data_IF_349461541995
#
_entry.id   IF_349461541995
#
_cell.length_a   1.000
_cell.length_b   1.000
_cell.length_c   1.000
_cell.angle_alpha   90.00
_cell.angle_beta   90.00
_cell.angle_gamma   90.00
#
_symmetry.space_group_name_H-M   'P 1'
#
loop_
_entity.id
_entity.type
_entity.pdbx_description
1 polymer ?
#
# COMPACT_ATOMS: atom_id res chain seq x y z
N UNK A 1 13.83 3.69 -17.07
CA UNK A 1 12.84 4.94 -16.99
C UNK A 1 11.55 4.44 -16.86
N UNK A 2 10.76 4.23 -17.76
CA UNK A 2 9.22 3.39 -17.58
C UNK A 2 8.66 2.62 -16.48
N UNK A 3 9.38 1.72 -16.56
CA UNK A 3 8.74 0.61 -15.28
C UNK A 3 9.30 1.29 -13.80
N UNK A 4 9.48 2.17 -13.59
CA UNK A 4 9.94 2.84 -11.87
C UNK A 4 8.74 4.11 -12.21
N UNK A 5 8.25 4.56 -13.29
CA UNK A 5 7.25 5.51 -13.41
C UNK A 5 6.00 5.10 -13.62
N UNK A 6 5.86 3.66 -13.69
CA UNK A 6 4.44 3.13 -13.76
C UNK A 6 4.48 2.47 -12.32
N UNK A 7 5.71 2.21 -11.58
CA UNK A 7 5.67 1.62 -10.09
C UNK A 7 5.30 2.84 -9.22
N UNK A 8 5.79 4.14 -9.26
CA UNK A 8 5.84 5.05 -8.55
C UNK A 8 3.93 5.57 -9.13
N UNK A 9 3.57 5.42 -9.99
CA UNK A 9 1.92 5.42 -10.21
C UNK A 9 1.62 4.46 -9.31
N UNK A 10 1.22 3.47 -9.68
CA UNK A 10 1.08 2.25 -8.78
C UNK A 10 0.82 2.29 -7.13
N UNK A 11 2.10 2.85 -6.80
CA UNK A 11 2.11 2.68 -5.43
C UNK A 11 1.74 4.30 -4.94
N UNK A 12 1.89 5.33 -5.47
CA UNK A 12 1.51 6.74 -4.99
C UNK A 12 0.69 7.41 -5.80
N UNK A 13 0.25 6.90 -7.04
CA UNK A 13 -0.79 7.76 -7.80
C UNK A 13 0.00 8.98 -8.78
N UNK A 14 1.08 9.03 -8.66
CA UNK A 14 2.08 10.16 -9.44
C UNK A 14 2.13 9.86 -11.03
N UNK A 15 1.08 10.71 -11.71
CA UNK A 15 0.82 10.88 -13.08
C UNK A 15 2.00 11.58 -13.57
N UNK A 16 2.98 10.57 -15.03
CA UNK A 16 3.93 10.89 -15.58
C UNK A 16 3.37 11.24 -17.27
N UNK A 17 3.43 12.54 -17.53
CA UNK A 17 3.14 13.56 -18.93
C UNK A 17 4.21 12.50 -19.60
N UNK A 18 3.61 11.96 -20.51
CA UNK A 18 4.71 11.48 -22.23
C UNK A 18 4.67 10.13 -21.81
N UNK A 19 4.38 9.58 -20.84
CA UNK A 19 4.67 8.24 -20.60
C UNK A 19 4.11 7.28 -21.58
N UNK A 20 4.03 6.38 -22.70
CA UNK A 20 3.47 5.39 -23.55
C UNK A 20 2.60 4.53 -23.15
N UNK A 21 2.29 3.76 -21.76
CA UNK A 21 1.69 2.81 -21.36
C UNK A 21 1.50 3.23 -19.51
N UNK A 22 0.80 4.06 -19.03
CA UNK A 22 0.58 4.43 -17.53
C UNK A 22 -0.74 3.02 -17.19
N UNK A 23 -0.33 2.01 -16.69
CA UNK A 23 -1.16 1.17 -16.00
C UNK A 23 -0.15 0.52 -15.02
N UNK A 24 -1.30 -0.32 -13.79
CA UNK A 24 -0.73 -0.97 -12.98
C UNK A 24 0.24 -1.83 -13.34
N UNK A 25 0.92 -2.07 -12.11
CA UNK A 25 2.38 -3.53 -12.47
C UNK A 25 2.10 -4.32 -11.48
N UNK A 26 2.03 -3.83 -9.97
CA UNK A 26 2.56 -4.50 -9.00
C UNK A 26 1.15 -4.78 -8.36
N UNK A 27 0.46 -4.41 -8.27
CA UNK A 27 -0.93 -3.97 -7.60
C UNK A 27 -1.99 -5.09 -8.46
N UNK A 28 -3.27 -5.96 -7.56
CA UNK A 28 -4.35 -6.43 -8.42
C UNK A 28 -4.87 -5.85 -9.46
N UNK A 29 -5.44 -6.40 -10.40
CA UNK A 29 -6.15 -5.85 -11.45
C UNK A 29 -6.78 -4.94 -11.17
N UNK A 30 -7.96 -5.41 -10.30
CA UNK A 30 -8.99 -4.25 -9.72
C UNK A 30 -8.77 -3.93 -8.83
N UNK A 31 -7.30 -3.84 -8.17
CA UNK A 31 -6.97 -2.99 -6.72
C UNK A 31 -7.30 -1.55 -7.11
N UNK A 32 -8.18 -1.17 -6.07
CA UNK A 32 -8.46 0.47 -5.79
C UNK A 32 -7.83 0.58 -4.37
N UNK A 33 -7.22 2.23 -4.41
CA UNK A 33 -6.49 3.16 -4.16
C UNK A 33 -4.70 3.05 -4.57
N UNK A 34 -3.99 3.19 -3.87
CA UNK A 34 -2.41 3.51 -3.85
C UNK A 34 -1.82 2.95 -2.87
N UNK A 35 -0.84 1.82 -2.30
CA UNK A 35 -0.71 1.34 -0.69
C UNK A 35 -0.06 1.99 -0.45
N UNK A 36 1.19 2.81 -1.06
CA UNK A 36 2.14 3.69 -0.44
C UNK A 36 1.72 5.03 0.20
N UNK A 37 0.57 5.62 -0.03
CA UNK A 37 0.02 6.39 0.69
C UNK A 37 -0.40 6.47 2.00
N UNK A 38 -0.15 7.83 2.80
CA UNK A 38 -0.17 7.72 4.22
C UNK A 38 -1.89 7.43 4.92
N UNK A 39 -2.50 7.64 3.89
CA UNK A 39 -4.02 7.43 4.47
C UNK A 39 -4.37 6.09 4.25
N UNK A 40 -3.33 4.99 3.34
CA UNK A 40 -4.17 3.65 3.52
C UNK A 40 -3.72 3.36 4.35
N UNK A 41 -4.74 2.02 5.03
CA UNK A 41 -4.65 0.88 6.08
C UNK A 41 -3.35 0.39 5.52
N UNK A 42 -2.52 -0.32 6.12
CA UNK A 42 -1.77 -1.41 5.89
C UNK A 42 -2.65 -2.58 5.66
N UNK A 43 -3.67 -3.01 6.27
CA UNK A 43 -4.21 -3.94 5.60
C UNK A 43 -4.79 -4.05 4.72
N UNK A 44 -5.23 -2.67 4.20
CA UNK A 44 -6.04 -2.53 3.14
C UNK A 44 -7.63 -2.57 3.19
N UNK A 45 -8.43 -2.25 2.07
CA UNK A 45 -10.18 -2.59 2.40
C UNK A 45 -10.86 -3.58 2.06
N UNK A 46 -9.99 -4.60 1.18
CA UNK A 46 -10.70 -5.83 0.77
C UNK A 46 -9.68 -7.31 1.00
N UNK A 47 -10.68 -7.79 1.19
CA UNK A 47 -9.74 -9.42 1.50
C UNK A 47 -10.30 -10.37 0.17
N UNK A 48 -9.31 -11.45 -0.17
CA UNK A 48 -10.27 -12.37 -0.88
C UNK A 48 -10.00 -13.53 -0.31
N UNK A 49 -11.52 -14.33 -0.55
CA UNK A 49 -12.02 -15.64 0.16
C UNK A 49 -12.64 -16.65 -1.16
N UNK A 50 -12.58 -17.78 -0.91
CA UNK A 50 -12.89 -18.79 -1.92
C UNK A 50 -14.80 -19.03 -1.52
N UNK A 51 -15.45 -18.76 -2.04
CA UNK A 51 -16.74 -19.10 -1.89
C UNK A 51 -17.25 -20.70 -2.81
N UNK A 52 -17.65 -21.90 -2.18
CA UNK A 52 -18.26 -22.84 -2.28
C UNK A 52 -19.53 -22.68 -2.89
N UNK A 53 -20.22 -21.67 -3.09
CA UNK A 53 -21.30 -21.61 -3.45
C UNK A 53 -21.55 -21.30 -4.83
N UNK A 54 -20.28 -20.59 -5.45
CA UNK A 54 -20.19 -19.50 -6.48
C UNK A 54 -18.65 -20.29 -7.43
N UNK A 55 -18.21 -21.54 -6.73
CA UNK A 55 -16.65 -22.34 -7.10
C UNK A 55 -15.80 -20.86 -7.68
N UNK A 56 -15.76 -19.71 -6.91
CA UNK A 56 -15.02 -19.14 -7.15
C UNK A 56 -14.43 -17.80 -6.05
N UNK A 57 -13.60 -17.26 -6.59
CA UNK A 57 -12.45 -16.32 -5.71
C UNK A 57 -13.59 -14.65 -5.28
N UNK A 58 -13.98 -13.98 -4.25
CA UNK A 58 -14.69 -12.93 -3.94
C UNK A 58 -13.77 -12.34 -3.16
N UNK A 59 -13.93 -11.25 -4.14
CA UNK A 59 -13.04 -9.64 -2.73
C UNK A 59 -14.55 -9.42 -1.76
N UNK A 60 -14.10 -9.50 -0.12
CA UNK A 60 -15.08 -9.46 0.44
C UNK A 60 -14.51 -7.64 1.55
N UNK A 61 -15.23 -7.31 2.41
CA UNK A 61 -14.24 -6.17 3.38
C UNK A 61 -13.52 -7.06 3.92
N UNK A 62 -12.31 -6.39 4.75
CA UNK A 62 -11.13 -6.97 5.59
C UNK A 62 -11.88 -7.12 6.98
N UNK A 63 -11.74 -8.21 7.36
CA UNK A 63 -12.35 -8.69 9.07
C UNK A 63 -10.81 -9.39 9.81
N UNK A 64 -10.76 -8.95 10.43
CA UNK A 64 -9.44 -9.38 10.85
C UNK A 64 -9.96 -9.96 12.68
N UNK A 65 -9.12 -11.41 12.04
CA UNK A 65 -9.17 -11.95 13.93
C UNK A 65 -8.66 -11.44 14.92
N UNK A 66 -7.70 -10.58 14.62
CA UNK A 66 -6.68 -10.11 15.59
C UNK A 66 -6.31 -8.74 14.66
N UNK A 67 -6.87 -7.59 15.36
CA UNK A 67 -6.44 -6.10 15.09
C UNK A 67 -4.90 -6.12 14.62
N UNK A 68 -4.38 -5.37 13.79
CA UNK A 68 -2.54 -4.56 13.76
C UNK A 68 -2.35 -4.05 15.13
N UNK A 69 -0.93 -4.51 15.62
CA UNK A 69 -0.93 -3.54 17.13
C UNK A 69 0.15 -2.60 16.54
N UNK A 70 -0.17 -0.98 16.79
CA UNK A 70 1.24 -0.55 16.74
C UNK A 70 2.12 -0.42 18.20
N UNK A 71 3.33 -0.79 17.81
CA UNK A 71 4.30 -0.64 18.78
C UNK A 71 5.48 0.54 18.58
N UNK A 72 5.23 1.72 18.95
CA UNK A 72 5.66 2.71 19.03
C UNK A 72 6.97 2.34 20.19
N UNK A 73 8.20 2.29 19.06
CA UNK A 73 9.42 1.68 19.79
C UNK A 73 10.10 2.95 20.23
N UNK A 74 9.53 4.47 20.10
CA UNK A 74 10.35 5.63 20.27
C UNK A 74 10.85 5.63 21.87
N UNK A 75 11.48 5.65 22.33
CA UNK A 75 11.87 5.67 24.12
C UNK A 75 11.31 7.37 24.21
N UNK A 76 11.18 7.41 25.66
CA UNK A 76 10.55 8.95 26.04
C UNK A 76 11.76 9.80 25.94
N UNK A 77 12.86 9.69 26.23
CA UNK A 77 14.41 9.92 25.68
C UNK A 77 14.60 10.42 23.72
N UNK A 78 15.18 11.84 23.81
CA UNK A 78 15.71 11.98 22.64
C UNK A 78 16.75 11.57 22.02
N UNK A 79 16.39 10.55 20.89
CA UNK A 79 17.15 10.03 19.96
C UNK A 79 18.42 10.91 20.11
N UNK A 80 19.06 10.25 20.23
CA UNK A 80 21.03 11.48 20.49
C UNK A 80 21.01 12.12 19.71
N UNK A 81 21.32 13.28 19.70
CA UNK A 81 22.13 14.28 18.77
C UNK A 81 22.57 14.55 17.45
N UNK A 82 21.69 15.63 16.96
CA UNK A 82 21.97 16.44 16.28
C UNK A 82 23.54 16.80 15.66
N UNK A 83 24.11 16.02 14.86
CA UNK A 83 25.07 16.30 14.52
C UNK A 83 25.67 17.47 14.30
N UNK A 84 26.02 18.23 14.99
CA UNK A 84 26.53 19.52 14.16
C UNK A 84 27.40 19.96 13.38
N UNK A 85 26.74 19.93 11.81
CA UNK A 85 27.98 19.47 11.37
C UNK A 85 28.29 21.22 11.30
N UNK A 86 29.50 21.44 10.71
CA UNK A 86 30.19 22.81 10.56
C UNK A 86 29.75 23.51 9.31
#
# INVERSE_FOLDING_TARGET
AVWYEREAWDMLGLLFIGHPDMRRILTDYGFKGYPLRKDFPLTGFEEVGYSEKQRLLVYEPVVLAQDYRLYLFSGPWYPTGSRTGK
#
